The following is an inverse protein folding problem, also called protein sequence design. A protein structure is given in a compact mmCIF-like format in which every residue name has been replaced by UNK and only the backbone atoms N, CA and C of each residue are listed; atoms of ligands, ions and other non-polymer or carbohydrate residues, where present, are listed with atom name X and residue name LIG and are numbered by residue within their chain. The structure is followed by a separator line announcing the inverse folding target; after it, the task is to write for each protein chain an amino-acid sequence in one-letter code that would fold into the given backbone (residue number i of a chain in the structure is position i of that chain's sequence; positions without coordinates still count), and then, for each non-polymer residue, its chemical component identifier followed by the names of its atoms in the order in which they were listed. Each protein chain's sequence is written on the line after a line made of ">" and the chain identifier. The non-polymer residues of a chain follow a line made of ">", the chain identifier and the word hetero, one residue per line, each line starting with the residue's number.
data_IF_851596335591
#
_entry.id   IF_851596335591
#
_cell.length_a   1.000
_cell.length_b   1.000
_cell.length_c   1.000
_cell.angle_alpha   90.00
_cell.angle_beta   90.00
_cell.angle_gamma   90.00
#
_symmetry.space_group_name_H-M   'P 1'
#
loop_
_entity.id
_entity.type
_entity.pdbx_description
1 polymer ?
#
# COMPACT_ATOMS: atom_id res chain seq x y z
N UNK A 1 -14.80 -5.08 -0.88
CA UNK A 1 -13.58 -4.08 -2.57
C UNK A 1 -12.91 -5.51 -2.63
N UNK A 2 -14.26 -5.79 -3.90
CA UNK A 2 -13.89 -6.87 -4.20
C UNK A 2 -13.25 -6.47 -6.20
N UNK A 3 -12.19 -7.03 -6.46
CA UNK A 3 -11.74 -6.85 -7.54
C UNK A 3 -11.62 -8.35 -8.31
N UNK A 4 -12.07 -8.88 -9.60
CA UNK A 4 -12.17 -9.84 -10.23
C UNK A 4 -12.81 -11.08 -9.23
N UNK A 5 -13.28 -10.34 -7.94
CA UNK A 5 -14.49 -11.49 -6.96
C UNK A 5 -13.09 -11.87 -5.78
N UNK A 6 -11.97 -11.71 -5.79
CA UNK A 6 -11.28 -11.55 -4.54
C UNK A 6 -11.26 -9.74 -4.22
N UNK A 7 -10.61 -10.76 -2.40
CA UNK A 7 -10.79 -9.34 -1.62
C UNK A 7 -9.92 -8.88 -2.07
N UNK A 8 -9.51 -7.52 -2.25
CA UNK A 8 -8.36 -6.55 -2.64
C UNK A 8 -6.82 -7.07 -1.41
N UNK A 9 -7.54 -7.12 0.23
CA UNK A 9 -6.27 -7.37 0.94
C UNK A 9 -5.79 -8.65 1.11
N UNK A 10 -6.66 -9.83 0.78
CA UNK A 10 -5.83 -10.72 0.21
C UNK A 10 -5.23 -10.90 -1.07
N UNK A 11 -5.54 -10.07 -2.46
CA UNK A 11 -4.89 -9.76 -3.48
C UNK A 11 -3.14 -9.18 -2.98
N UNK A 12 -3.37 -8.04 -2.10
CA UNK A 12 -1.80 -7.49 -1.56
C UNK A 12 -1.18 -8.23 -0.85
N UNK A 13 -1.81 -9.36 0.13
CA UNK A 13 -1.22 -10.71 1.28
C UNK A 13 -0.34 -11.36 -0.11
N UNK A 14 -1.32 -11.65 -0.72
CA UNK A 14 -0.87 -12.90 -1.67
C UNK A 14 0.22 -12.55 -2.92
N UNK A 15 0.29 -11.07 -3.20
CA UNK A 15 0.79 -10.38 -4.10
C UNK A 15 2.28 -10.37 -3.63
N UNK A 16 2.25 -9.93 -2.14
CA UNK A 16 3.72 -9.48 -1.66
C UNK A 16 3.79 -10.69 -0.69
N UNK A 17 3.67 -11.73 -0.41
CA UNK A 17 4.25 -13.20 -0.22
C UNK A 17 4.85 -13.49 -1.39
N UNK A 18 4.72 -13.43 -2.60
CA UNK A 18 5.30 -14.04 -3.86
C UNK A 18 6.36 -13.38 -3.90
N UNK A 19 6.32 -11.94 -3.88
CA UNK A 19 7.56 -10.81 -4.40
C UNK A 19 8.56 -10.90 -2.71
N UNK A 20 8.06 -11.26 -1.74
CA UNK A 20 9.37 -11.47 -0.68
C UNK A 20 10.09 -13.05 -1.48
N UNK A 21 9.34 -13.81 -1.73
CA UNK A 21 9.95 -15.27 -1.73
C UNK A 21 11.20 -14.84 -2.97
N UNK A 22 10.21 -14.58 -4.42
CA UNK A 22 11.05 -14.14 -5.21
C UNK A 22 11.96 -13.32 -5.30
N UNK A 23 12.64 -12.71 -4.25
CA UNK A 23 13.61 -11.71 -4.16
C UNK A 23 14.57 -12.32 -3.45
N UNK A 24 14.11 -12.96 -2.74
CA UNK A 24 14.88 -14.59 -2.08
C UNK A 24 15.71 -15.50 -2.90
N UNK A 25 15.00 -15.77 -3.41
CA UNK A 25 15.59 -16.45 -5.16
C UNK A 25 16.48 -15.39 -5.73
N UNK A 26 16.17 -14.47 -6.31
CA UNK A 26 16.96 -13.81 -6.91
C UNK A 26 18.61 -13.97 -6.35
N UNK A 27 18.06 -13.31 -5.20
CA UNK A 27 19.86 -13.36 -4.57
C UNK A 27 20.72 -14.67 -4.93
N UNK A 28 19.54 -15.94 -4.29
CA UNK A 28 20.57 -16.87 -4.19
C UNK A 28 21.29 -17.34 -5.34
N UNK A 29 20.07 -17.37 -6.37
CA UNK A 29 20.38 -17.63 -7.83
C UNK A 29 21.62 -16.71 -8.21
N UNK A 30 21.35 -15.61 -8.27
CA UNK A 30 21.51 -14.82 -9.18
C UNK A 30 22.59 -13.79 -8.84
N UNK A 31 22.02 -12.49 -7.69
CA UNK A 31 22.73 -11.71 -6.98
C UNK A 31 23.68 -11.87 -6.63
N UNK A 32 24.21 -12.95 -5.52
CA UNK A 32 24.79 -13.31 -4.95
C UNK A 32 26.34 -13.79 -5.65
N UNK A 33 25.93 -14.29 -6.96
CA UNK A 33 27.18 -15.13 -7.67
C UNK A 33 27.85 -13.83 -8.95
N UNK A 34 27.04 -12.96 -9.24
CA UNK A 34 27.32 -11.46 -10.00
C UNK A 34 28.50 -11.09 -9.54
N UNK A 35 29.38 -10.49 -10.50
CA UNK A 35 30.27 -9.67 -10.14
C UNK A 35 30.25 -8.28 -10.15
N UNK A 36 28.75 -8.21 -9.46
CA UNK A 36 28.97 -6.80 -8.55
C UNK A 36 29.51 -6.22 -7.41
N UNK A 37 29.63 -5.13 -7.25
CA UNK A 37 30.71 -4.53 -6.34
C UNK A 37 29.50 -5.10 -4.88
N UNK A 38 30.20 -5.15 -3.70
CA UNK A 38 30.19 -5.69 -2.95
C UNK A 38 29.02 -5.26 -1.78
N UNK A 39 29.19 -4.21 -1.71
CA UNK A 39 28.35 -3.19 -1.29
C UNK A 39 26.59 -3.37 -1.68
N UNK A 40 27.15 -3.05 -3.22
CA UNK A 40 25.28 -3.91 -3.81
C UNK A 40 24.42 -5.12 -3.49
N UNK A 41 25.36 -6.26 -3.16
CA UNK A 41 24.98 -7.06 -3.21
C UNK A 41 24.57 -7.21 -1.53
N UNK A 42 25.29 -6.61 -0.89
CA UNK A 42 25.10 -6.43 0.59
C UNK A 42 23.94 -5.55 0.70
N UNK A 43 23.25 -5.01 -0.01
CA UNK A 43 22.52 -3.85 0.35
C UNK A 43 21.34 -4.70 -0.45
N UNK A 44 21.35 -5.50 -1.23
CA UNK A 44 20.08 -6.11 -2.21
C UNK A 44 19.42 -7.61 -1.14
N UNK A 45 20.46 -8.11 -0.28
CA UNK A 45 20.79 -9.06 1.26
C UNK A 45 19.51 -8.06 1.97
N UNK A 46 19.95 -6.87 2.43
CA UNK A 46 19.62 -6.51 3.68
C UNK A 46 18.54 -6.00 3.12
N UNK A 47 17.84 -5.39 1.87
CA UNK A 47 16.98 -4.96 1.88
C UNK A 47 15.76 -6.18 1.51
N UNK A 48 16.02 -7.32 1.07
CA UNK A 48 15.36 -8.89 1.32
C UNK A 48 14.71 -8.97 2.36
N UNK A 49 15.91 -9.16 3.35
CA UNK A 49 15.45 -9.26 5.04
C UNK A 49 14.75 -8.22 5.17
N UNK A 50 14.92 -6.68 5.37
CA UNK A 50 13.94 -6.11 5.71
C UNK A 50 12.11 -6.20 5.14
N UNK A 51 12.39 -6.38 3.92
CA UNK A 51 10.93 -6.69 3.06
C UNK A 51 10.39 -7.68 4.24
N UNK A 52 10.81 -8.86 4.71
CA UNK A 52 10.29 -10.31 4.69
C UNK A 52 10.05 -9.82 6.15
N UNK A 53 10.74 -8.84 7.55
CA UNK A 53 10.31 -8.41 8.36
C UNK A 53 8.97 -7.49 8.05
N UNK A 54 9.41 -6.69 7.15
CA UNK A 54 8.35 -5.36 6.96
C UNK A 54 6.50 -6.49 6.37
N UNK A 55 7.09 -7.42 5.32
CA UNK A 55 5.97 -7.88 5.45
C UNK A 55 5.04 -9.02 6.58
N UNK A 56 5.87 -9.43 7.20
CA UNK A 56 5.86 -10.21 8.47
C UNK A 56 5.35 -9.56 9.60
N UNK A 57 5.70 -8.82 9.74
CA UNK A 57 5.24 -7.86 11.21
C UNK A 57 4.59 -6.96 11.14
N UNK A 58 4.64 -6.34 9.98
CA UNK A 58 4.15 -5.04 10.27
C UNK A 58 2.23 -5.36 8.90
N UNK A 59 2.86 -5.43 7.58
CA UNK A 59 1.78 -4.98 6.76
C UNK A 59 1.06 -6.20 6.37
N UNK A 60 1.52 -8.20 6.83
CA UNK A 60 1.38 -9.05 6.74
C UNK A 60 0.08 -8.96 7.41
N UNK A 61 -0.14 -8.86 8.67
CA UNK A 61 -0.99 -8.39 10.04
C UNK A 61 -1.78 -7.20 9.45
N UNK A 62 -1.88 -6.36 8.91
CA UNK A 62 -2.24 -5.14 8.69
C UNK A 62 -3.50 -5.81 7.49
N UNK A 63 -2.95 -6.33 6.37
CA UNK A 63 -3.96 -6.88 5.63
C UNK A 63 -4.53 -8.01 5.84
N UNK A 64 -4.33 -8.90 6.53
CA UNK A 64 -5.32 -9.72 7.36
C UNK A 64 -6.50 -9.41 8.16
N UNK A 65 -5.70 -8.29 8.78
CA UNK A 65 -6.74 -7.47 9.74
C UNK A 65 -7.82 -6.88 9.04
N UNK A 66 -7.41 -6.01 7.77
CA UNK A 66 -8.35 -5.39 6.81
C UNK A 66 -9.64 -6.54 6.22
N UNK A 67 -8.60 -7.60 6.42
CA UNK A 67 -9.82 -8.72 5.52
C UNK A 67 -10.90 -9.31 6.13
N UNK A 68 -10.35 -9.53 7.24
CA UNK A 68 -11.36 -10.58 8.42
C UNK A 68 -11.76 -9.68 9.79
N UNK A 69 -11.15 -8.77 10.42
CA UNK A 69 -11.44 -8.28 11.66
C UNK A 69 -12.09 -6.75 11.79
N UNK A 70 -11.90 -6.36 10.53
CA UNK A 70 -12.46 -4.70 9.96
C UNK A 70 -14.07 -4.55 10.56
N UNK A 71 -14.35 -4.09 11.63
CA UNK A 71 -15.68 -3.83 11.76
C UNK A 71 -16.30 -2.66 10.86
N UNK A 72 -15.74 -1.65 10.53
CA UNK A 72 -16.10 -0.22 9.98
C UNK A 72 -15.43 -0.47 8.24
N UNK A 73 -15.89 -0.06 7.41
CA UNK A 73 -15.43 -0.22 5.92
C UNK A 73 -14.30 0.83 6.00
N UNK A 74 -14.17 2.17 6.93
CA UNK A 74 -12.92 2.79 7.21
C UNK A 74 -12.06 2.72 7.92
N UNK A 75 -12.16 1.53 8.97
CA UNK A 75 -11.40 1.12 9.63
C UNK A 75 -10.21 -0.50 8.62
N UNK A 76 -10.70 -0.74 8.09
CA UNK A 76 -10.94 -1.77 7.13
C UNK A 76 -10.03 -1.29 5.85
N UNK A 77 -10.23 0.05 5.35
CA UNK A 77 -10.02 1.47 4.58
C UNK A 77 -8.40 1.21 5.32
N UNK A 78 -8.22 1.72 6.04
CA UNK A 78 -7.13 2.68 6.80
C UNK A 78 -6.35 1.42 6.88
N UNK A 79 -6.40 0.83 7.44
CA UNK A 79 -5.12 -0.74 7.60
C UNK A 79 -4.93 -1.68 6.10
N UNK A 80 -5.78 -1.69 5.29
CA UNK A 80 -5.27 -2.22 4.21
C UNK A 80 -4.28 -0.93 3.54
N UNK A 81 -4.54 0.95 3.39
CA UNK A 81 -4.16 1.89 3.07
C UNK A 81 -2.70 1.25 4.13
N UNK A 82 -2.79 1.63 5.23
CA UNK A 82 -0.93 1.70 6.14
C UNK A 82 -0.28 0.06 5.61
N UNK A 83 -0.96 -0.96 5.61
CA UNK A 83 -0.07 -2.01 5.06
C UNK A 83 0.81 -1.82 3.45
N UNK A 84 0.13 -1.02 3.11
CA UNK A 84 0.70 -1.14 1.32
C UNK A 84 1.64 0.25 1.66
N UNK A 85 1.31 1.16 2.52
CA UNK A 85 2.12 2.23 2.58
C UNK A 85 3.64 1.79 3.22
N UNK A 86 3.79 0.52 4.20
CA UNK A 86 4.96 -0.11 4.58
C UNK A 86 5.38 -0.46 3.65
N UNK A 87 4.87 -1.15 2.85
CA UNK A 87 5.42 -2.16 1.67
C UNK A 87 5.91 -1.15 0.75
N UNK A 88 5.31 -0.66 0.55
CA UNK A 88 5.93 0.59 -0.70
C UNK A 88 7.80 1.02 -0.15
N UNK A 89 7.29 1.65 1.22
CA UNK A 89 8.58 2.50 1.40
C UNK A 89 9.65 1.92 2.19
N UNK A 90 9.38 0.51 2.27
CA UNK A 90 10.33 -0.38 2.87
C UNK A 90 10.68 -1.51 2.10
N UNK A 91 10.14 -1.79 1.00
CA UNK A 91 10.14 -2.80 0.38
C UNK A 91 10.48 -2.49 -1.20
N UNK A 92 9.25 -2.08 -1.71
CA UNK A 92 9.15 -2.01 -3.17
C UNK A 92 9.91 -0.95 -3.74
N UNK A 93 9.92 0.39 -3.15
CA UNK A 93 10.39 1.73 -3.57
C UNK A 93 11.79 1.76 -3.46
N UNK A 94 12.51 1.19 -2.42
CA UNK A 94 14.15 0.90 -2.10
C UNK A 94 14.22 -0.05 -3.09
N UNK A 95 13.61 -1.25 -3.33
CA UNK A 95 14.36 -2.39 -4.43
C UNK A 95 14.29 -2.23 -5.47
N UNK A 96 13.15 -1.58 -6.40
CA UNK A 96 13.24 -1.03 -7.75
C UNK A 96 14.51 0.16 -8.13
N UNK A 97 15.09 0.78 -6.77
CA UNK A 97 16.13 1.80 -6.62
C UNK A 97 17.56 0.77 -6.83
N UNK A 98 17.58 -0.20 -6.15
CA UNK A 98 18.64 -1.06 -5.87
C UNK A 98 18.60 -2.08 -7.48
N UNK A 99 17.57 -2.73 -7.99
CA UNK A 99 17.20 -3.17 -9.11
C UNK A 99 17.50 -2.57 -10.31
N UNK A 100 17.09 -0.82 -10.40
CA UNK A 100 17.68 -0.24 -11.47
C UNK A 100 19.40 -0.07 -11.27
N UNK A 101 20.17 -0.03 -10.64
CA UNK A 101 21.61 0.26 -9.95
C UNK A 101 22.09 -0.80 -10.35
N UNK A 102 21.60 -1.91 -10.32
CA UNK A 102 21.72 -3.72 -10.99
C UNK A 102 21.71 -3.48 -11.89
N UNK A 103 20.55 -3.32 -12.99
CA UNK A 103 20.68 -3.20 -14.30
C UNK A 103 21.89 -2.10 -14.81
N UNK A 104 21.98 -0.87 -14.33
CA UNK A 104 23.01 0.16 -15.20
C UNK A 104 24.27 -0.43 -14.70
N UNK A 105 24.17 -0.88 -13.65
CA UNK A 105 25.92 -1.71 -13.81
C UNK A 105 26.53 -2.63 -14.63
N UNK A 106 25.87 -3.16 -15.55
CA UNK A 106 26.10 -4.41 -16.07
C UNK A 106 25.97 -3.99 -17.81
N UNK A 107 27.08 -4.55 -18.06
CA UNK A 107 26.99 -4.44 -19.98
C UNK A 107 25.99 -5.72 -19.97
N UNK A 108 25.37 -5.73 -21.37
CA UNK A 108 24.07 -6.06 -21.19
C UNK A 108 23.83 -7.90 -21.63
N UNK A 109 25.21 -8.39 -21.35
CA UNK A 109 25.60 -9.78 -21.49
C UNK A 109 24.91 -10.93 -21.28
N UNK A 110 24.42 -10.95 -19.75
CA UNK A 110 24.38 -11.26 -18.88
C UNK A 110 22.87 -11.32 -17.88
N UNK A 111 21.81 -10.65 -19.06
CA UNK A 111 20.76 -10.54 -18.11
C UNK A 111 19.60 -12.19 -17.89
N UNK A 112 19.47 -12.29 -16.89
CA UNK A 112 18.79 -13.56 -16.69
C UNK A 112 17.47 -13.19 -16.20
N UNK A 113 16.29 -13.88 -16.48
CA UNK A 113 15.27 -13.36 -16.94
C UNK A 113 14.30 -13.68 -15.52
N UNK A 114 15.07 -14.11 -13.99
CA UNK A 114 14.47 -14.07 -13.29
C UNK A 114 14.69 -12.57 -12.71
N UNK A 115 16.02 -11.71 -12.56
CA UNK A 115 15.98 -10.41 -12.62
C UNK A 115 14.80 -9.22 -12.97
N UNK A 116 14.90 -9.63 -14.58
CA UNK A 116 13.87 -8.98 -14.97
C UNK A 116 12.57 -8.79 -14.72
N UNK A 117 12.40 -10.19 -13.90
CA UNK A 117 10.56 -10.68 -13.13
C UNK A 117 10.73 -9.92 -11.82
N UNK A 118 11.49 -10.02 -11.41
CA UNK A 118 11.85 -9.56 -9.61
C UNK A 118 11.48 -8.06 -9.80
N UNK A 119 12.21 -6.96 -10.67
CA UNK A 119 12.19 -5.71 -11.13
C UNK A 119 10.91 -5.16 -11.45
N UNK A 120 9.98 -5.99 -12.82
CA UNK A 120 8.81 -6.21 -12.80
C UNK A 120 7.88 -5.63 -11.51
N UNK A 121 7.85 -7.22 -11.39
CA UNK A 121 6.99 -7.07 -9.61
C UNK A 121 7.37 -5.58 -9.01
N UNK A 122 8.25 -5.64 -8.41
CA UNK A 122 8.73 -4.64 -7.73
C UNK A 122 8.85 -3.06 -8.51
N UNK A 123 8.52 -2.87 -9.47
CA UNK A 123 8.16 -1.74 -10.45
C UNK A 123 6.47 -1.89 -10.36
N UNK A 124 5.82 -2.27 -10.47
CA UNK A 124 4.45 -2.87 -10.35
C UNK A 124 3.78 -2.11 -8.83
N UNK A 125 4.78 -2.63 -8.01
CA UNK A 125 4.37 -2.98 -6.56
C UNK A 125 4.17 -1.49 -5.93
N UNK A 126 5.69 -1.04 -6.53
CA UNK A 126 5.82 0.82 -6.15
C UNK A 126 5.11 1.65 -7.11
N UNK A 127 4.74 1.46 -7.96
CA UNK A 127 3.72 2.31 -8.75
C UNK A 127 2.30 2.24 -8.29
N UNK A 128 1.33 1.31 -7.68
CA UNK A 128 0.39 1.17 -7.42
C UNK A 128 0.43 1.68 -5.84
N UNK A 129 1.22 1.01 -5.59
CA UNK A 129 1.54 1.54 -3.93
C UNK A 129 1.64 2.76 -3.71
N UNK A 130 2.57 3.64 -4.57
CA UNK A 130 3.27 4.75 -4.66
C UNK A 130 1.76 5.82 -4.72
N UNK A 131 0.94 5.67 -5.32
CA UNK A 131 -0.18 6.32 -6.02
C UNK A 131 -1.17 5.89 -4.68
N UNK A 132 -1.57 5.07 -4.53
CA UNK A 132 -2.03 4.62 -3.20
C UNK A 132 -1.69 5.41 -1.79
N UNK A 133 -0.47 4.94 -1.54
CA UNK A 133 0.14 5.68 -0.35
C UNK A 133 0.24 7.15 -0.56
N UNK A 134 0.43 8.38 -1.74
CA UNK A 134 0.14 9.17 -2.32
C UNK A 134 -1.84 9.80 -1.55
N UNK A 135 -2.26 9.26 -2.24
CA UNK A 135 -3.74 9.37 -1.74
C UNK A 135 -3.72 9.35 -0.56
N UNK A 136 -3.67 8.31 0.49
CA UNK A 136 -3.69 8.43 1.82
C UNK A 136 -3.04 9.04 2.33
N UNK A 137 -2.09 9.68 1.98
CA UNK A 137 -1.27 10.80 2.60
C UNK A 137 -2.18 12.16 1.81
N UNK A 138 -2.28 12.35 1.35
CA UNK A 138 -3.68 13.84 0.67
C UNK A 138 -4.93 13.55 1.58
N UNK A 139 -5.29 12.08 1.99
CA UNK A 139 -6.70 12.35 2.92
C UNK A 139 -6.40 12.74 3.86
N UNK A 140 -4.76 12.25 4.45
CA UNK A 140 -4.83 13.00 6.03
C UNK A 140 -4.31 14.62 6.25
N UNK A 141 -3.73 14.93 5.13
CA UNK A 141 -3.54 16.39 5.17
C UNK A 141 -4.73 17.23 4.71
N UNK A 142 -5.37 16.32 4.06
CA UNK A 142 -7.00 17.24 3.77
C UNK A 142 -7.71 17.04 5.37
N UNK A 143 -7.95 15.68 5.79
CA UNK A 143 -8.54 16.29 7.04
C UNK A 143 -7.91 16.88 8.17
N UNK A 144 -6.01 16.98 8.10
CA UNK A 144 -5.59 18.02 9.29
C UNK A 144 -5.79 19.59 8.79
N UNK A 145 -6.05 19.94 7.62
CA UNK A 145 -6.79 21.32 7.00
C UNK A 145 -7.72 21.73 7.07
N UNK A 146 -8.59 20.58 7.01
CA UNK A 146 -10.28 20.65 7.36
C UNK A 146 -10.29 21.22 9.05
N UNK A 147 -9.44 20.58 10.05
CA UNK A 147 -9.71 20.86 11.55
C UNK A 147 -9.30 22.05 11.62
N UNK A 148 -7.93 22.57 10.86
CA UNK A 148 -7.34 23.84 10.91
C UNK A 148 -8.53 25.16 10.77
N UNK A 149 -9.38 24.96 9.50
CA UNK A 149 -10.42 25.80 9.21
C UNK A 149 -11.64 25.82 10.35
N UNK A 150 -12.12 24.95 11.39
CA UNK A 150 -12.76 25.27 11.91
C UNK A 150 -13.88 24.61 11.77
N UNK A 151 -15.16 23.89 12.39
CA UNK A 151 -16.39 23.02 12.45
C UNK A 151 -17.05 23.03 11.44
N UNK A 152 -17.40 24.33 11.00
CA UNK A 152 -18.32 24.71 9.87
C UNK A 152 -18.15 24.35 8.43
N UNK A 153 -16.62 23.99 8.07
CA UNK A 153 -16.80 23.58 6.49
C UNK A 153 -16.37 21.95 6.71
N UNK A 154 -16.65 21.32 7.60
CA UNK A 154 -16.07 19.73 7.54
C UNK A 154 -17.26 19.08 6.50
N UNK A 155 -16.62 18.62 5.38
CA UNK A 155 -17.30 17.25 4.97
C UNK A 155 -17.34 16.45 5.76
N UNK A 156 -18.60 16.36 6.07
CA UNK A 156 -19.46 14.32 6.89
C UNK A 156 -18.77 13.50 5.83
N UNK A 157 -18.02 12.40 6.15
CA UNK A 157 -17.61 11.30 5.76
C UNK A 157 -18.70 10.58 6.31
N UNK A 158 -19.61 10.47 4.98
CA UNK A 158 -20.72 9.35 5.42
C UNK A 158 -20.71 7.90 5.45
N UNK A 159 -19.17 7.57 5.53
CA UNK A 159 -18.44 6.44 5.43
C UNK A 159 -18.40 6.09 7.18
N UNK A 160 -18.22 6.89 7.90
CA UNK A 160 -18.08 7.04 9.70
C UNK A 160 -19.02 6.46 10.18
N UNK A 161 -20.05 6.53 9.72
CA UNK A 161 -21.48 6.20 10.80
C UNK A 161 -21.89 5.31 10.18
N UNK A 162 -22.43 4.06 10.18
CA UNK A 162 -23.75 3.06 9.76
C UNK A 162 -24.81 4.23 10.65
N UNK A 163 -26.17 4.85 9.62
CA UNK A 163 -26.76 5.52 10.44
C UNK A 163 -27.88 4.80 11.09
N UNK A 164 -28.02 5.14 12.46
CA UNK A 164 -28.46 4.67 12.99
C UNK A 164 -30.09 5.89 12.82
N UNK A 165 -31.38 4.81 12.90
CA UNK A 165 -32.36 5.32 12.22
C UNK A 165 -32.62 7.01 13.05
N UNK A 166 -32.52 6.79 13.98
CA UNK A 166 -32.93 8.22 14.53
C UNK A 166 -32.08 9.51 13.48
N UNK A 167 -31.32 9.35 13.07
CA UNK A 167 -30.38 10.50 12.29
C UNK A 167 -31.06 10.91 10.96
N UNK A 168 -31.54 10.04 10.58
CA UNK A 168 -32.95 9.63 9.47
C UNK A 168 -34.16 10.60 9.36
N UNK A 169 -34.38 10.42 10.77
CA UNK A 169 -35.63 11.49 11.46
C UNK A 169 -35.04 12.93 11.54
N UNK A 170 -34.03 12.98 11.86
CA UNK A 170 -34.20 14.63 11.97
C UNK A 170 -33.22 15.41 10.49
N UNK A 171 -32.79 14.52 9.96
CA UNK A 171 -32.82 15.11 8.44
C UNK A 171 -33.65 15.08 7.37
N UNK A 172 -35.10 14.49 7.81
CA UNK A 172 -36.39 14.57 6.92
C UNK A 172 -37.18 15.94 7.87
N UNK A 173 -36.35 15.77 9.19
CA UNK A 173 -37.20 17.37 9.65
C UNK A 173 -36.86 18.57 9.17
N UNK A 174 -35.42 18.38 8.98
CA UNK A 174 -34.57 19.88 9.03
C UNK A 174 -35.18 20.27 7.32
N UNK A 175 -35.69 19.55 6.68
CA UNK A 175 -36.00 19.65 4.86
C UNK A 175 -37.57 20.20 5.12
N UNK A 176 -38.43 20.27 6.06
CA UNK A 176 -39.25 20.73 6.05
C UNK A 176 -39.38 21.93 6.82
N UNK A 177 -38.51 22.50 7.34
CA UNK A 177 -37.82 23.69 8.30
C UNK A 177 -37.47 24.90 7.20
N UNK A 178 -37.16 24.59 6.02
CA UNK A 178 -36.58 25.33 5.43
C UNK A 178 -37.97 26.05 4.97
N UNK A 179 -37.99 27.31 4.97
CA UNK A 179 -39.64 28.48 4.43
C UNK A 179 -39.06 28.74 2.75
N UNK A 180 -39.89 28.21 1.78
CA UNK A 180 -39.81 28.36 0.36
C UNK A 180 -39.21 30.01 0.10
N UNK A 181 -38.11 30.56 0.26
CA UNK A 181 -37.78 31.52 -0.21
C UNK A 181 -38.40 31.54 -2.25
N UNK A 182 -39.69 32.51 -2.16
CA UNK A 182 -39.88 32.74 -3.54
C UNK A 182 -39.09 33.45 -4.62
#
# INVERSE_FOLDING_TARGET
>A
MHIFRISVPLMCLFYHFIVVIISFVNYIIFVKLQGTSRALRDAYLAFCVIETVAYGACAGPLFVYSYKYGKTSTARLGRLLGGIAVMFLLSSLPMVIIEMALFLSFDSELRHALDGTVFCLHATAALFGGFTSWFAYMRVVARFLQRWRGPERQIADDSEIPPTKDVRLHLVKRYQWQPETV
#
